data_IF_580251800622
#
_entry.id   IF_580251800622
#
_cell.length_a   1.000
_cell.length_b   1.000
_cell.length_c   1.000
_cell.angle_alpha   90.00
_cell.angle_beta   90.00
_cell.angle_gamma   90.00
#
_symmetry.space_group_name_H-M   'P 1'
#
loop_
_entity.id
_entity.type
_entity.pdbx_description
1 polymer ?
#
# COMPACT_ATOMS: atom_id res chain seq x y z
N UNK A 1 -5.37 -7.39 -16.98
CA UNK A 1 -5.88 -7.51 -15.96
C UNK A 1 -5.21 -7.68 -14.66
N UNK A 2 -5.49 -6.68 -13.31
CA UNK A 2 -6.63 -6.14 -13.26
C UNK A 2 -6.23 -4.97 -12.16
N UNK A 3 -6.84 -3.97 -12.27
CA UNK A 3 -7.20 -2.85 -11.32
C UNK A 3 -7.82 -1.44 -11.99
N UNK A 4 -9.13 -2.30 -11.87
CA UNK A 4 -10.19 -0.93 -12.30
C UNK A 4 -11.08 -0.85 -10.58
N UNK A 5 -10.19 -0.35 -10.33
CA UNK A 5 -10.50 0.57 -8.55
C UNK A 5 -9.66 1.95 -9.99
N UNK A 6 -10.94 2.63 -10.26
CA UNK A 6 -10.23 3.86 -10.38
C UNK A 6 -10.14 4.82 -9.37
N UNK A 7 -8.94 5.66 -9.31
CA UNK A 7 -8.85 6.55 -8.41
C UNK A 7 -9.78 6.64 -6.96
N UNK A 8 -10.78 6.79 -7.94
CA UNK A 8 -12.04 7.01 -6.63
C UNK A 8 -12.46 5.91 -5.91
N UNK A 9 -12.53 5.08 -6.30
CA UNK A 9 -13.09 3.70 -5.84
C UNK A 9 -11.55 3.03 -5.04
N UNK A 10 -10.19 3.69 -5.16
CA UNK A 10 -9.07 3.00 -4.50
C UNK A 10 -8.97 4.19 -3.18
N UNK A 11 -9.26 5.17 -3.17
CA UNK A 11 -9.53 6.11 -1.82
C UNK A 11 -10.77 5.59 -1.18
N UNK A 12 -11.64 4.98 -1.23
CA UNK A 12 -12.72 4.35 -0.76
C UNK A 12 -12.47 3.16 -0.30
N UNK A 13 -11.90 2.28 -0.78
CA UNK A 13 -11.28 0.68 -0.37
C UNK A 13 -9.93 1.49 0.89
N UNK A 14 -9.33 2.50 0.68
CA UNK A 14 -8.31 2.65 1.07
C UNK A 14 -8.52 3.40 2.73
N UNK A 15 -10.00 4.31 2.52
CA UNK A 15 -10.43 4.66 3.76
C UNK A 15 -11.22 3.13 4.54
N UNK A 16 -12.17 2.66 4.17
CA UNK A 16 -12.48 1.80 4.37
C UNK A 16 -11.56 0.71 5.39
N UNK A 17 -10.56 0.47 5.11
CA UNK A 17 -9.64 0.01 5.79
C UNK A 17 -8.61 0.39 6.55
N UNK A 18 -8.63 1.91 6.41
CA UNK A 18 -7.67 2.78 7.83
C UNK A 18 -8.78 2.67 8.85
N UNK A 19 -10.44 2.69 8.69
CA UNK A 19 -11.34 2.67 9.79
C UNK A 19 -11.62 1.24 10.54
N UNK A 20 -10.95 0.19 10.01
CA UNK A 20 -11.23 -0.88 10.53
C UNK A 20 -9.97 -1.35 11.84
N UNK A 21 -10.62 -1.73 12.71
CA UNK A 21 -9.84 -2.39 13.83
C UNK A 21 -8.62 -3.78 13.10
N UNK A 22 -9.00 -4.06 12.50
CA UNK A 22 -7.79 -5.03 11.74
C UNK A 22 -6.57 -4.71 11.22
N UNK A 23 -5.54 -5.78 11.57
CA UNK A 23 -4.26 -5.20 10.99
C UNK A 23 -4.19 -5.99 9.43
N UNK A 24 -4.27 -5.13 8.58
CA UNK A 24 -4.18 -5.58 6.76
C UNK A 24 -2.73 -5.50 6.33
N UNK A 25 -2.02 -6.58 5.71
CA UNK A 25 -0.93 -6.27 4.74
C UNK A 25 -1.73 -6.36 3.74
N UNK A 26 -0.97 -5.02 2.66
CA UNK A 26 -1.32 -4.30 1.56
C UNK A 26 -0.64 -4.91 -0.07
N UNK A 27 -0.27 -5.72 -0.51
CA UNK A 27 0.37 -5.73 -1.69
C UNK A 27 -0.40 -4.91 -2.94
N UNK A 28 0.16 -3.19 -3.08
CA UNK A 28 -0.26 -2.37 -4.30
C UNK A 28 0.53 -1.64 -4.58
N UNK A 29 0.53 -1.26 -5.99
CA UNK A 29 1.37 -0.02 -6.75
C UNK A 29 0.77 0.93 -6.72
N UNK A 30 -0.50 1.29 -6.20
CA UNK A 30 -1.66 2.22 -6.29
C UNK A 30 -1.19 2.95 -5.23
N UNK A 31 -0.94 4.83 -6.27
CA UNK A 31 -0.51 5.35 -4.68
C UNK A 31 -1.82 6.33 -4.08
N UNK A 32 -2.93 5.83 -4.69
CA UNK A 32 -4.02 6.58 -3.55
C UNK A 32 -4.18 5.42 -2.21
N UNK A 33 -3.85 4.57 -2.67
CA UNK A 33 -3.87 3.52 -1.43
C UNK A 33 -3.09 3.71 -0.49
N UNK A 34 -1.42 3.77 -0.91
CA UNK A 34 -0.28 3.93 -0.18
C UNK A 34 -0.13 5.38 0.73
N UNK A 35 -1.12 6.27 0.31
CA UNK A 35 -0.84 7.44 1.10
C UNK A 35 -2.05 7.29 2.16
N UNK A 36 -2.32 6.18 2.72
CA UNK A 36 -3.41 5.81 3.83
C UNK A 36 -2.85 4.98 4.83
N UNK A 37 -1.94 4.31 3.86
CA UNK A 37 -0.93 3.25 4.94
C UNK A 37 -0.51 4.19 6.15
N UNK A 38 0.08 3.48 7.18
CA UNK A 38 0.93 3.59 8.16
C UNK A 38 2.47 3.44 8.17
N UNK A 39 2.54 2.40 7.15
CA UNK A 39 3.83 2.03 7.07
C UNK A 39 3.71 1.40 5.16
N UNK A 40 5.21 1.67 5.01
CA UNK A 40 5.26 0.97 3.76
C UNK A 40 6.60 0.17 3.88
N UNK A 41 6.84 -0.71 3.16
CA UNK A 41 7.58 -1.88 2.73
C UNK A 41 8.19 -2.63 1.03
N UNK A 42 8.94 -1.57 0.99
CA UNK A 42 9.39 -1.22 -0.52
C UNK A 42 10.33 -2.37 -0.61
N UNK A 43 9.77 -3.07 -2.01
CA UNK A 43 10.88 -4.70 -2.48
C UNK A 43 11.56 -3.67 -3.09
N UNK A 44 12.98 -3.88 -3.77
CA UNK A 44 13.58 -3.93 -4.79
C UNK A 44 14.38 -5.03 -5.11
N UNK A 45 14.74 -4.71 -6.33
CA UNK A 45 15.86 -6.13 -6.98
C UNK A 45 16.86 -5.50 -7.04
N UNK A 46 18.22 -6.32 -6.58
CA UNK A 46 19.96 -6.04 -7.11
C UNK A 46 20.24 -7.01 -6.88
N UNK A 47 20.99 -7.21 -8.28
CA UNK A 47 21.96 -8.49 -8.26
C UNK A 47 21.43 -9.83 -7.93
N UNK A 48 19.99 -9.92 -8.52
CA UNK A 48 19.04 -10.73 -8.71
C UNK A 48 18.89 -11.72 -6.88
N UNK A 49 19.04 -10.89 -5.81
CA UNK A 49 18.04 -10.77 -4.60
C UNK A 49 17.45 -9.42 -4.55
N UNK A 50 16.23 -9.76 -3.61
CA UNK A 50 15.10 -9.19 -3.12
C UNK A 50 15.95 -8.37 -2.29
N UNK A 51 16.04 -7.02 -2.18
CA UNK A 51 16.43 -5.97 -0.98
C UNK A 51 14.85 -5.46 -0.43
N UNK A 52 14.68 -5.44 0.56
CA UNK A 52 13.44 -4.61 1.65
C UNK A 52 14.17 -3.37 2.76
N UNK A 53 13.12 -2.50 2.25
CA UNK A 53 13.12 -1.13 2.33
C UNK A 53 11.83 -0.43 3.78
N UNK A 54 11.56 -0.53 4.31
CA UNK A 54 11.08 -0.46 5.36
C UNK A 54 10.60 1.11 5.54
N UNK A 55 9.52 1.89 5.56
CA UNK A 55 9.58 3.40 5.64
C UNK A 55 8.08 3.25 6.54
N UNK A 56 7.95 4.62 7.53
CA UNK A 56 7.05 4.76 8.31
C UNK A 56 6.05 6.05 7.62
N UNK A 57 4.96 6.23 7.26
CA UNK A 57 4.64 7.40 6.21
C UNK A 57 3.73 8.08 7.06
N UNK A 58 3.07 7.80 8.08
CA UNK A 58 2.34 8.78 8.56
C UNK A 58 2.93 9.19 10.15
N UNK A 59 3.82 10.04 10.49
CA UNK A 59 4.49 10.98 11.56
C UNK A 59 3.68 12.54 11.28
#
# INVERSE_FOLDING_TARGET
MDASLDSENSVKIARLLKESDGQFIIITHNENVMKYADAAIGVSMQNGVSQIVGVKINQ
#
